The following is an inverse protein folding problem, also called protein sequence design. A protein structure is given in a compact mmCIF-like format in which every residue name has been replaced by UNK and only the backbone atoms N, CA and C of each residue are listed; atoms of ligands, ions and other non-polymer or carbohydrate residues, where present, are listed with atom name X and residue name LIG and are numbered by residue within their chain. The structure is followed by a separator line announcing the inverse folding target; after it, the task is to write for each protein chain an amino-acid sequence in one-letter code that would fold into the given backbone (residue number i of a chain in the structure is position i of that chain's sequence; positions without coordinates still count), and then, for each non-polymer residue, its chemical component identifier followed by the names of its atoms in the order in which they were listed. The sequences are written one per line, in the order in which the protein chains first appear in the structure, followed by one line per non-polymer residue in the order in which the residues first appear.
data_IF_563604752914
#
_entry.id   IF_563604752914
#
_cell.length_a   1.000
_cell.length_b   1.000
_cell.length_c   1.000
_cell.angle_alpha   90.00
_cell.angle_beta   90.00
_cell.angle_gamma   90.00
#
_symmetry.space_group_name_H-M   'P 1'
#
loop_
_entity.id
_entity.type
_entity.pdbx_description
1 polymer ?
#
# COMPACT_ATOMS: atom_id res chain seq x y z
N UNK A 1 1.10 -15.42 -2.77
CA UNK A 1 1.35 -13.99 -2.78
C UNK A 1 0.11 -13.25 -2.51
N UNK A 2 0.37 -12.26 -2.16
CA UNK A 2 -1.04 -11.01 -1.98
C UNK A 2 -0.30 -9.91 -2.53
N UNK A 3 -0.67 -9.32 -3.76
CA UNK A 3 -0.56 -7.42 -3.81
C UNK A 3 -0.63 -6.63 -2.92
N UNK A 4 -0.01 -5.63 -2.94
CA UNK A 4 -0.19 -4.84 -1.29
C UNK A 4 -0.31 -3.56 -1.80
N UNK A 5 -0.81 -2.63 -1.47
CA UNK A 5 -0.12 -0.95 -1.27
C UNK A 5 0.60 -1.14 0.28
N UNK A 6 1.96 -0.32 0.32
CA UNK A 6 2.16 0.01 1.76
C UNK A 6 2.88 1.09 1.64
N UNK A 7 2.14 1.87 2.60
CA UNK A 7 2.77 2.97 3.51
C UNK A 7 3.89 2.61 4.09
N UNK A 8 5.11 3.79 3.84
CA UNK A 8 6.04 3.34 4.79
C UNK A 8 6.53 5.23 5.37
N UNK A 9 6.58 5.28 6.81
CA UNK A 9 6.71 6.93 6.83
C UNK A 9 6.31 6.80 8.29
N UNK A 10 5.76 7.91 8.91
CA UNK A 10 5.92 8.59 10.20
C UNK A 10 4.17 8.64 10.25
N UNK A 11 3.71 8.44 9.51
CA UNK A 11 2.16 8.79 10.13
C UNK A 11 1.86 10.56 10.21
N UNK A 12 2.11 10.95 9.29
CA UNK A 12 1.88 12.97 10.55
C UNK A 12 0.51 13.31 10.24
N UNK A 13 -0.09 12.48 9.77
CA UNK A 13 -2.07 13.13 9.89
C UNK A 13 -2.36 12.18 11.18
N UNK A 14 -1.67 11.23 11.96
CA UNK A 14 -2.26 10.56 13.31
C UNK A 14 -2.10 10.40 14.41
N UNK A 15 -0.50 10.33 13.99
CA UNK A 15 0.75 10.30 14.98
C UNK A 15 1.78 10.63 15.02
N UNK A 16 2.58 11.83 15.20
CA UNK A 16 3.85 11.90 14.20
C UNK A 16 5.24 11.90 15.08
N UNK A 17 4.89 10.41 15.65
CA UNK A 17 6.17 10.57 16.64
C UNK A 17 6.55 8.10 15.81
N UNK A 18 5.99 7.89 15.68
CA UNK A 18 6.45 6.51 15.29
C UNK A 18 6.27 5.90 13.41
N UNK A 19 7.44 5.87 13.65
CA UNK A 19 7.77 4.93 11.96
C UNK A 19 6.85 3.98 12.08
N UNK A 20 6.27 3.63 10.98
CA UNK A 20 5.83 2.61 10.74
C UNK A 20 5.58 1.76 8.77
N UNK A 21 5.34 0.52 9.17
CA UNK A 21 5.31 0.16 7.78
C UNK A 21 4.19 -0.59 7.80
N UNK A 22 2.90 -0.05 6.80
CA UNK A 22 1.36 -0.10 7.00
C UNK A 22 1.32 -0.72 5.74
N UNK A 23 0.71 -1.95 5.92
CA UNK A 23 0.32 -2.85 4.02
C UNK A 23 -0.92 -2.93 3.78
N UNK A 24 -1.66 -2.76 3.17
CA UNK A 24 -3.52 -2.61 2.74
C UNK A 24 -3.03 -3.60 1.78
N UNK A 25 -3.25 -5.07 2.00
CA UNK A 25 -3.13 -6.58 0.94
C UNK A 25 -4.72 -6.36 0.17
N UNK A 26 -4.17 -6.45 -1.21
CA UNK A 26 -5.42 -6.45 -1.78
C UNK A 26 -6.19 -7.58 -2.02
N UNK A 27 -7.28 -7.32 -1.92
CA UNK A 27 -8.68 -8.69 -2.26
C UNK A 27 -8.32 -9.97 -0.67
N UNK A 28 -7.65 -10.13 -0.22
CA UNK A 28 -7.28 -10.34 1.09
C UNK A 28 -8.26 -10.12 2.10
N UNK A 29 -9.01 -11.19 2.86
CA UNK A 29 -10.07 -11.35 3.84
C UNK A 29 -9.56 -12.17 4.78
N UNK A 30 -9.11 -11.53 6.28
CA UNK A 30 -8.89 -12.72 7.30
C UNK A 30 -8.25 -11.79 8.23
N UNK A 31 -7.60 -12.19 9.75
CA UNK A 31 -6.76 -12.11 10.37
C UNK A 31 -5.57 -12.30 10.16
N UNK A 32 -4.32 -11.49 10.60
CA UNK A 32 -2.98 -11.80 10.10
C UNK A 32 -1.95 -11.57 11.67
N UNK A 33 -2.83 -11.09 12.98
CA UNK A 33 -2.31 -11.18 14.10
C UNK A 33 -1.44 -12.27 14.26
N UNK A 34 -0.27 -11.50 15.06
CA UNK A 34 0.61 -12.93 15.27
C UNK A 34 1.56 -13.38 14.40
N UNK A 35 0.94 -13.31 13.36
CA UNK A 35 1.37 -14.08 12.29
C UNK A 35 3.19 -13.45 11.30
N UNK A 36 3.88 -14.30 11.37
CA UNK A 36 5.32 -13.75 10.74
C UNK A 36 4.97 -13.77 9.10
N UNK A 37 5.30 -12.12 8.50
CA UNK A 37 4.86 -11.85 7.53
C UNK A 37 6.08 -11.64 6.39
N UNK A 38 6.41 -11.64 5.12
CA UNK A 38 7.55 -11.17 4.70
C UNK A 38 6.85 -10.11 3.03
N UNK A 39 7.91 -8.36 3.33
CA UNK A 39 7.17 -7.84 2.49
C UNK A 39 8.23 -7.32 1.51
N UNK A 40 7.87 -7.71 0.09
CA UNK A 40 8.94 -7.29 -0.77
C UNK A 40 8.43 -6.31 -1.56
N UNK A 41 9.35 -4.85 -1.67
CA UNK A 41 8.86 -3.91 -2.57
C UNK A 41 9.06 -4.07 -3.74
N UNK A 42 8.33 -3.77 -4.57
CA UNK A 42 8.34 -4.29 -6.22
C UNK A 42 8.20 -2.46 -7.07
N UNK A 43 7.56 -1.60 -6.52
CA UNK A 43 7.68 -0.22 -7.11
C UNK A 43 7.34 0.92 -6.09
N UNK A 44 7.93 2.03 -6.23
CA UNK A 44 7.91 3.39 -5.54
C UNK A 44 6.71 3.72 -6.44
N UNK A 45 5.61 4.28 -5.42
CA UNK A 45 4.37 4.94 -6.16
C UNK A 45 4.37 6.75 -5.96
N UNK A 46 4.89 6.87 -4.72
CA UNK A 46 4.83 8.27 -4.47
C UNK A 46 5.98 8.73 -3.04
N UNK A 47 5.74 9.91 -2.62
CA UNK A 47 5.98 10.05 -1.91
C UNK A 47 5.38 9.94 -0.46
N UNK A 48 5.66 10.30 0.82
CA UNK A 48 4.98 10.34 1.84
C UNK A 48 4.16 11.72 1.51
N UNK A 49 2.87 12.08 2.17
CA UNK A 49 1.64 13.10 1.66
C UNK A 49 1.12 13.48 3.31
N UNK A 50 0.75 14.71 4.04
CA UNK A 50 0.69 15.27 4.95
C UNK A 50 -1.18 15.60 4.15
N UNK A 51 -2.27 15.34 4.69
CA UNK A 51 -3.49 15.45 4.25
C UNK A 51 -3.86 16.33 5.54
N UNK A 52 -5.00 16.93 5.20
CA UNK A 52 -5.68 18.20 5.94
C UNK A 52 -6.40 17.34 7.01
N UNK A 53 -7.19 16.06 6.27
CA UNK A 53 -8.24 15.17 6.94
C UNK A 53 -8.39 13.84 6.38
N UNK A 54 -9.35 12.97 6.43
CA UNK A 54 -9.56 11.92 5.89
C UNK A 54 -9.76 11.55 4.74
N UNK A 55 -10.90 12.36 4.31
CA UNK A 55 -11.22 12.32 2.62
C UNK A 55 -10.32 12.42 1.96
N UNK A 56 -9.42 13.39 1.71
CA UNK A 56 -8.27 13.40 0.84
C UNK A 56 -7.24 12.33 0.83
N UNK A 57 -6.83 11.51 2.00
CA UNK A 57 -6.33 10.32 2.43
C UNK A 57 -6.61 9.49 1.84
N UNK A 58 -8.40 9.10 1.89
CA UNK A 58 -8.65 7.90 1.40
C UNK A 58 -9.29 7.76 -0.05
N UNK A 59 -8.88 9.32 -0.63
CA UNK A 59 -9.27 9.28 -2.45
C UNK A 59 -7.42 8.97 -2.40
N UNK A 60 -6.31 9.48 -2.02
CA UNK A 60 -4.93 8.82 -2.52
C UNK A 60 -4.74 7.55 -2.05
N UNK A 61 -5.40 6.99 -1.26
CA UNK A 61 -5.46 5.53 -0.99
C UNK A 61 -5.92 4.77 -1.98
N UNK A 62 -7.00 5.38 -2.81
CA UNK A 62 -7.39 5.02 -4.14
C UNK A 62 -6.83 4.76 -4.99
N UNK A 63 -6.58 5.98 -5.66
CA UNK A 63 -5.72 6.33 -6.71
C UNK A 63 -4.11 4.97 -6.62
N UNK A 64 -3.67 5.04 -5.39
CA UNK A 64 -2.54 4.09 -4.99
C UNK A 64 -2.86 2.80 -5.27
N UNK A 65 -4.09 2.17 -4.69
CA UNK A 65 -4.64 1.13 -5.34
C UNK A 65 -4.44 0.65 -6.48
N UNK A 66 -5.17 1.64 -7.41
CA UNK A 66 -5.29 1.41 -8.63
C UNK A 66 -4.15 1.49 -9.26
N UNK A 67 -2.65 2.10 -9.07
CA UNK A 67 -2.11 2.27 -9.55
C UNK A 67 -1.19 0.73 -9.17
N UNK A 68 -1.64 0.26 -8.15
CA UNK A 68 -0.83 -1.20 -7.90
C UNK A 68 -1.41 -1.99 -8.81
N UNK A 69 -2.84 -2.33 -8.61
CA UNK A 69 -3.51 -2.71 -9.47
C UNK A 69 -3.40 -2.73 -11.52
N UNK A 70 -3.01 -1.53 -11.55
CA UNK A 70 -2.08 -1.66 -12.89
C UNK A 70 -1.19 -2.02 -13.10
N UNK A 71 -0.10 -2.14 -12.39
CA UNK A 71 1.08 -2.44 -12.04
C UNK A 71 1.08 -3.89 -12.32
N UNK A 72 0.32 -4.50 -11.60
CA UNK A 72 0.29 -6.47 -11.56
C UNK A 72 -0.08 -6.43 -13.27
N UNK A 73 -1.27 -5.81 -13.36
CA UNK A 73 -1.92 -6.48 -14.68
C UNK A 73 -0.40 -6.72 -15.97
N UNK A 74 0.01 -5.49 -16.30
CA UNK A 74 0.89 -5.20 -16.85
C UNK A 74 2.02 -6.13 -17.08
N UNK A 75 2.31 -7.02 -16.07
CA UNK A 75 3.23 -7.60 -15.25
C UNK A 75 2.98 -9.39 -15.88
N UNK A 76 1.82 -9.55 -15.50
CA UNK A 76 0.47 -10.77 -15.98
C UNK A 76 0.64 -10.85 -17.72
N UNK A 77 0.83 -9.89 -17.97
CA UNK A 77 0.96 -9.55 -19.28
C UNK A 77 1.97 -9.60 -20.39
N UNK A 78 3.40 -9.82 -19.32
CA UNK A 78 4.45 -9.35 -20.00
C UNK A 78 4.60 -11.15 -19.52
N UNK A 79 4.87 -12.25 -19.11
CA UNK A 79 4.59 -13.77 -18.82
C UNK A 79 3.99 -14.58 -19.67
N UNK A 80 2.79 -14.27 -20.33
CA UNK A 80 2.38 -14.65 -21.87
C UNK A 80 3.15 -14.96 -23.37
N UNK A 81 4.03 -14.73 -23.46
CA UNK A 81 5.18 -14.91 -24.35
C UNK A 81 6.25 -15.33 -24.19
#
# INVERSE_FOLDING_TARGET
AYPAVVSIGTNPTFSPARFTIEAHLLDFAGDLYGESIRVLFLQRLRDEMVFPHHEPLRQQIQQDIQAARAYFRDQDSCCLT
#
